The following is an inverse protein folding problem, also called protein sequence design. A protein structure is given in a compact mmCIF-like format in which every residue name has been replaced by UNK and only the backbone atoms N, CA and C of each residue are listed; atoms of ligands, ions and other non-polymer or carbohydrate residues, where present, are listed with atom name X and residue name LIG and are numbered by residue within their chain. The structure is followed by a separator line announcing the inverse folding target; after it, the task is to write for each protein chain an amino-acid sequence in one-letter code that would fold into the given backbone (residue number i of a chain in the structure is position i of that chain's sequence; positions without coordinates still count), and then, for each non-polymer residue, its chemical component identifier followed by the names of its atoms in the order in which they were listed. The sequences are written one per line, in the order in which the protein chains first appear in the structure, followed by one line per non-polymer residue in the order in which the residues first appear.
data_IF_715396592746
#
_entry.id   IF_715396592746
#
_cell.length_a   1.000
_cell.length_b   1.000
_cell.length_c   1.000
_cell.angle_alpha   90.00
_cell.angle_beta   90.00
_cell.angle_gamma   90.00
#
_symmetry.space_group_name_H-M   'P 1'
#
loop_
_entity.id
_entity.type
_entity.pdbx_description
1 polymer ?
#
# COMPACT_ATOMS: atom_id res chain seq x y z
N UNK A 1 26.76 1.51 10.89
CA UNK A 1 25.70 2.30 10.97
C UNK A 1 24.54 2.93 11.90
N UNK A 2 24.21 4.24 12.42
CA UNK A 2 23.05 4.15 12.99
C UNK A 2 21.58 4.08 12.09
N UNK A 3 20.75 4.02 13.06
CA UNK A 3 19.20 3.72 12.72
C UNK A 3 18.76 5.15 11.88
N UNK A 4 18.53 5.33 10.92
CA UNK A 4 18.02 6.45 9.83
C UNK A 4 19.24 7.20 9.39
N UNK A 5 20.33 6.69 9.32
CA UNK A 5 21.35 6.94 8.76
C UNK A 5 21.19 6.64 7.22
N UNK A 6 21.61 7.76 6.00
CA UNK A 6 21.80 7.16 5.01
C UNK A 6 23.17 7.22 3.88
N UNK A 7 23.38 6.44 3.20
CA UNK A 7 24.46 6.54 1.96
C UNK A 7 24.24 7.14 1.45
N UNK A 8 24.74 8.30 0.26
CA UNK A 8 24.82 8.98 -1.15
C UNK A 8 25.19 8.09 -1.56
N UNK A 9 23.75 7.48 -3.08
CA UNK A 9 24.40 6.60 -3.72
C UNK A 9 24.56 7.49 -5.50
N UNK A 10 24.74 8.64 -5.00
CA UNK A 10 25.21 9.85 -6.32
C UNK A 10 26.06 9.34 -6.89
N UNK A 11 26.66 9.43 -8.27
CA UNK A 11 27.32 9.58 -8.78
C UNK A 11 28.47 11.28 -8.92
N UNK A 12 29.87 11.48 -8.81
CA UNK A 12 30.34 12.75 -9.08
C UNK A 12 31.87 11.96 -9.93
N UNK A 13 32.10 12.65 -10.57
CA UNK A 13 33.03 12.03 -11.71
C UNK A 13 33.11 10.59 -12.40
N UNK A 14 32.50 10.15 -12.33
CA UNK A 14 32.25 8.67 -12.77
C UNK A 14 32.63 7.76 -11.24
N UNK A 15 32.42 8.14 -10.25
CA UNK A 15 32.76 7.59 -8.41
C UNK A 15 31.69 7.63 -7.90
N UNK A 16 31.14 6.78 -6.99
CA UNK A 16 30.08 6.63 -6.21
C UNK A 16 30.81 7.87 -4.74
N UNK A 17 30.13 8.76 -4.49
CA UNK A 17 29.84 9.39 -3.37
C UNK A 17 30.14 8.41 -2.02
N UNK A 18 29.19 7.62 -2.32
CA UNK A 18 29.02 7.11 -0.63
C UNK A 18 29.04 7.57 0.30
N UNK A 19 29.17 9.32 0.74
CA UNK A 19 29.10 9.64 2.02
C UNK A 19 28.38 9.10 3.49
N UNK A 20 28.22 8.68 4.36
CA UNK A 20 27.24 8.47 5.15
C UNK A 20 26.80 9.85 6.12
N UNK A 21 25.59 10.33 5.70
CA UNK A 21 24.85 11.15 6.23
C UNK A 21 23.61 11.04 7.02
N UNK A 22 23.28 12.02 8.30
CA UNK A 22 23.01 11.93 9.07
C UNK A 22 21.59 12.08 9.09
N UNK A 23 20.55 10.96 9.84
CA UNK A 23 18.91 10.78 9.54
C UNK A 23 18.10 12.39 8.31
N UNK A 24 18.71 13.28 8.97
CA UNK A 24 17.98 14.60 9.20
C UNK A 24 18.21 15.43 8.33
N UNK A 25 19.61 15.10 7.80
CA UNK A 25 20.32 15.85 6.17
C UNK A 25 19.64 15.18 5.03
N UNK A 26 19.07 16.50 4.64
CA UNK A 26 18.57 16.64 3.25
C UNK A 26 19.34 16.39 2.25
N UNK A 27 20.53 17.10 2.68
CA UNK A 27 21.62 17.47 1.24
C UNK A 27 23.00 16.69 1.59
N UNK A 28 23.35 15.87 0.87
CA UNK A 28 24.71 15.25 1.34
C UNK A 28 25.76 15.89 1.29
N UNK A 29 26.43 15.90 2.30
CA UNK A 29 27.49 16.83 3.06
C UNK A 29 28.60 16.54 2.00
N UNK A 30 29.12 15.70 1.56
CA UNK A 30 30.07 15.54 0.61
C UNK A 30 29.95 16.14 -0.95
N UNK A 31 29.07 15.92 -1.45
CA UNK A 31 28.69 16.33 -2.90
C UNK A 31 27.66 17.32 -3.15
N UNK A 32 27.29 17.55 -2.24
CA UNK A 32 26.15 19.02 -2.22
C UNK A 32 24.82 18.19 -3.19
N UNK A 33 24.42 16.94 -3.26
CA UNK A 33 23.24 16.56 -4.17
C UNK A 33 22.15 16.37 -2.77
N UNK A 34 21.44 16.16 -3.36
CA UNK A 34 19.64 15.54 -2.60
C UNK A 34 19.48 14.49 -2.41
N UNK A 35 19.33 14.31 -0.58
CA UNK A 35 18.60 12.91 -0.40
C UNK A 35 18.22 11.90 -1.81
N UNK A 36 17.94 11.24 -1.75
CA UNK A 36 17.03 10.78 -2.43
C UNK A 36 15.93 10.32 -2.33
N UNK A 37 14.97 10.42 -2.67
CA UNK A 37 13.41 10.23 -2.43
C UNK A 37 13.00 9.24 -3.18
N UNK A 38 12.64 8.50 -2.10
CA UNK A 38 11.86 6.84 -2.39
C UNK A 38 10.70 7.21 -3.53
N UNK A 39 10.57 6.73 -4.43
CA UNK A 39 9.90 6.46 -5.75
C UNK A 39 8.70 6.18 -4.38
N UNK A 40 7.38 6.65 -4.52
CA UNK A 40 6.29 5.79 -3.97
C UNK A 40 6.17 4.51 -4.42
N UNK A 41 5.87 3.52 -3.94
CA UNK A 41 5.19 2.26 -4.21
C UNK A 41 3.78 2.21 -5.21
N UNK A 42 3.14 1.70 -5.95
CA UNK A 42 2.47 2.09 -6.95
C UNK A 42 1.11 1.82 -6.06
N UNK A 43 0.84 0.94 -5.18
CA UNK A 43 -0.03 1.11 -4.01
C UNK A 43 -0.38 2.24 -3.34
N UNK A 44 0.84 3.24 -3.03
CA UNK A 44 0.68 4.22 -2.60
C UNK A 44 -0.04 5.46 -3.64
N UNK A 45 0.35 5.30 -4.29
CA UNK A 45 -0.09 6.25 -5.50
C UNK A 45 -1.60 6.17 -6.09
N UNK A 46 -2.03 4.92 -5.74
CA UNK A 46 -3.79 4.83 -5.90
C UNK A 46 -4.42 4.82 -4.24
N UNK A 47 -3.82 5.25 -3.07
CA UNK A 47 -4.66 6.14 -2.61
C UNK A 47 -4.90 7.89 -2.26
N UNK A 48 -3.75 8.23 -3.45
CA UNK A 48 -3.65 9.79 -3.34
C UNK A 48 -5.06 10.23 -4.51
N UNK A 49 -6.00 8.82 -5.39
CA UNK A 49 -7.14 9.11 -5.94
C UNK A 49 -8.26 9.59 -5.28
N UNK A 50 -8.83 10.44 -5.29
CA UNK A 50 -10.61 10.84 -4.32
C UNK A 50 -11.46 9.71 -4.26
N UNK A 51 -11.93 9.77 -3.21
CA UNK A 51 -12.83 8.69 -2.48
C UNK A 51 -13.94 8.17 -3.46
N UNK A 52 -14.67 9.36 -4.37
CA UNK A 52 -15.63 9.27 -5.01
C UNK A 52 -14.97 8.32 -6.49
N UNK A 53 -13.93 8.55 -6.49
CA UNK A 53 -13.33 7.38 -7.91
C UNK A 53 -13.96 5.77 -7.27
N UNK A 54 -13.52 5.90 -5.75
CA UNK A 54 -13.20 4.34 -5.73
C UNK A 54 -14.89 3.94 -5.06
N UNK A 55 -15.68 4.48 -4.89
CA UNK A 55 -17.59 4.63 -5.37
C UNK A 55 -18.12 4.45 -6.53
N UNK A 56 -17.34 4.88 -7.72
CA UNK A 56 -17.63 4.37 -8.65
C UNK A 56 -17.16 3.09 -9.29
N UNK A 57 -16.17 3.21 -8.82
CA UNK A 57 -15.24 1.70 -9.02
C UNK A 57 -16.28 0.70 -8.19
N UNK A 58 -16.95 1.31 -7.18
CA UNK A 58 -17.24 -0.39 -6.38
C UNK A 58 -19.08 -0.25 -6.88
N UNK A 59 -19.12 1.03 -7.39
CA UNK A 59 -20.92 0.53 -7.93
C UNK A 59 -21.65 1.21 -6.67
N UNK A 60 -20.99 1.95 -5.94
CA UNK A 60 -21.88 2.68 -4.54
C UNK A 60 -20.86 2.73 -3.94
N UNK A 61 -21.49 3.46 -2.33
CA UNK A 61 -20.64 3.63 -1.13
C UNK A 61 -21.02 2.41 -0.23
N UNK A 62 -20.63 1.03 -0.27
CA UNK A 62 -21.10 0.20 0.51
C UNK A 62 -19.75 -0.71 0.31
N UNK A 63 -19.66 -1.90 1.47
CA UNK A 63 -18.41 -2.48 1.23
C UNK A 63 -19.05 -3.94 -0.04
N UNK A 64 -17.61 -3.87 -0.75
CA UNK A 64 -18.34 -4.66 -1.52
C UNK A 64 -17.98 -6.23 -1.33
N UNK A 65 -17.92 -6.56 0.05
CA UNK A 65 -17.85 -8.22 0.49
C UNK A 65 -18.77 -7.74 1.48
N UNK A 66 -19.34 -7.33 2.33
CA UNK A 66 -20.22 -7.73 3.10
C UNK A 66 -21.78 -7.04 3.45
N UNK A 67 -21.71 -5.77 2.05
CA UNK A 67 -22.59 -4.82 2.40
C UNK A 67 -22.82 -3.83 3.13
N UNK A 68 -21.50 -3.31 4.48
CA UNK A 68 -21.80 -2.81 5.13
C UNK A 68 -21.66 -1.18 4.61
N UNK A 69 -22.35 -0.31 4.90
CA UNK A 69 -22.14 1.17 4.96
C UNK A 69 -21.40 1.70 5.78
N UNK A 70 -20.78 2.90 5.12
CA UNK A 70 -19.51 3.78 5.67
C UNK A 70 -20.44 4.02 7.36
N UNK A 71 -19.33 4.19 8.53
CA UNK A 71 -19.78 4.92 9.69
C UNK A 71 -19.80 6.89 9.52
N UNK A 72 -20.86 7.54 9.95
CA UNK A 72 -20.58 8.77 10.07
C UNK A 72 -18.97 8.96 10.66
N UNK A 73 -18.11 8.42 11.59
CA UNK A 73 -16.84 8.90 11.66
C UNK A 73 -15.74 8.26 10.74
N UNK A 74 -16.10 7.31 10.14
CA UNK A 74 -14.74 6.72 9.23
C UNK A 74 -15.99 5.95 7.77
N UNK A 75 -14.88 6.63 6.75
CA UNK A 75 -15.13 5.86 5.61
C UNK A 75 -14.89 4.49 4.81
N UNK A 76 -14.94 4.08 4.61
CA UNK A 76 -14.47 2.62 4.12
C UNK A 76 -13.69 2.94 3.46
N UNK A 77 -12.67 1.36 3.56
CA UNK A 77 -11.11 1.60 3.42
C UNK A 77 -11.28 1.50 1.44
N UNK A 78 -10.60 2.44 0.61
CA UNK A 78 -9.88 2.07 -0.50
C UNK A 78 -9.01 0.99 -0.65
N UNK A 79 -9.77 0.06 -1.25
CA UNK A 79 -9.05 -1.25 -1.60
C UNK A 79 -8.43 -1.29 -3.36
N UNK A 80 -7.37 -1.71 -3.10
CA UNK A 80 -6.65 -1.63 -4.34
C UNK A 80 -5.29 -2.25 -4.65
N UNK A 81 -5.05 -2.85 -5.52
CA UNK A 81 -3.97 -4.22 -6.09
C UNK A 81 -2.93 -3.46 -5.67
N UNK A 82 -1.85 -3.69 -4.86
CA UNK A 82 -0.63 -3.78 -4.08
C UNK A 82 0.49 -3.81 -5.15
N UNK A 83 0.54 -4.78 -6.27
CA UNK A 83 1.65 -4.76 -7.18
C UNK A 83 1.23 -3.74 -8.64
N UNK A 84 0.13 -3.48 -8.96
CA UNK A 84 -0.17 -2.65 -9.76
C UNK A 84 -0.56 -1.13 -9.33
N UNK A 85 -1.79 -0.89 -8.12
CA UNK A 85 -1.53 0.23 -7.83
C UNK A 85 -3.34 0.82 -8.33
N UNK A 86 -3.64 -0.42 -9.04
CA UNK A 86 -4.76 0.15 -9.61
C UNK A 86 -6.05 -0.23 -8.51
N UNK A 87 -7.13 0.75 -8.33
CA UNK A 87 -8.19 0.69 -7.54
C UNK A 87 -9.48 -0.33 -7.91
N UNK A 88 -9.89 -1.31 -6.77
CA UNK A 88 -10.56 -2.31 -6.46
C UNK A 88 -11.67 -1.94 -6.87
N UNK A 89 -12.31 -1.45 -5.53
CA UNK A 89 -13.33 -0.82 -4.97
C UNK A 89 -12.98 -0.46 -3.50
N UNK A 90 -14.19 -0.36 -2.80
CA UNK A 90 -13.86 -0.44 -1.36
C UNK A 90 -14.57 -1.40 -0.15
N UNK A 91 -14.11 -1.47 0.54
CA UNK A 91 -14.24 -2.13 2.26
C UNK A 91 -14.17 -1.68 3.29
N UNK A 92 -15.28 -2.14 3.71
CA UNK A 92 -14.68 -1.95 5.90
C UNK A 92 -14.02 -2.53 6.01
N UNK A 93 -13.29 -1.79 7.02
CA UNK A 93 -11.99 -2.24 7.65
C UNK A 93 -11.82 -3.76 8.20
N UNK A 94 -12.42 -4.49 8.19
CA UNK A 94 -12.65 -5.92 8.99
C UNK A 94 -12.60 -7.09 7.54
N UNK A 95 -13.44 -6.46 6.62
CA UNK A 95 -12.96 -7.12 5.30
C UNK A 95 -11.76 -6.90 4.22
N UNK A 96 -11.24 -5.29 4.46
CA UNK A 96 -10.23 -5.53 4.02
C UNK A 96 -8.83 -6.01 4.94
N UNK A 97 -8.65 -6.02 6.21
CA UNK A 97 -8.00 -6.62 6.73
C UNK A 97 -7.70 -8.21 6.69
N UNK A 98 -8.91 -8.60 6.18
CA UNK A 98 -9.10 -10.17 6.40
C UNK A 98 -8.59 -11.04 4.91
N UNK A 99 -7.98 -9.67 3.75
CA UNK A 99 -7.49 -9.76 2.52
C UNK A 99 -6.68 -9.14 2.64
N UNK A 100 -4.97 -10.24 3.19
CA UNK A 100 -3.32 -9.72 3.33
C UNK A 100 -3.45 -10.16 1.76
N UNK A 101 -1.96 -8.88 1.46
CA UNK A 101 -1.44 -9.58 0.04
C UNK A 101 -1.01 -10.62 -0.85
N UNK A 102 -0.51 -11.75 0.25
CA UNK A 102 -0.55 -13.16 -0.51
C UNK A 102 -1.66 -13.78 -0.85
N UNK A 103 -2.95 -13.23 -0.15
CA UNK A 103 -3.99 -14.29 -0.59
C UNK A 103 -4.26 -13.64 -2.14
N UNK A 104 -4.93 -15.26 -2.92
CA UNK A 104 -5.34 -15.27 -3.84
C UNK A 104 -6.65 -16.02 -4.08
N UNK A 105 -7.41 -15.88 -5.30
CA UNK A 105 -9.06 -15.88 -5.43
C UNK A 105 -8.89 -17.07 -5.39
N UNK A 106 -7.94 -18.23 -6.08
CA UNK A 106 -7.62 -19.64 -5.87
C UNK A 106 -7.80 -20.17 -4.64
N UNK A 107 -6.93 -19.46 -3.69
CA UNK A 107 -6.73 -20.08 -1.89
C UNK A 107 -7.88 -19.61 -1.35
N UNK A 108 -8.10 -18.30 -1.83
CA UNK A 108 -10.08 -18.18 -1.17
C UNK A 108 -10.77 -19.49 -1.55
N UNK A 109 -10.68 -20.14 -2.81
CA UNK A 109 -12.04 -20.96 -2.84
C UNK A 109 -11.67 -22.28 -2.30
N UNK A 110 -10.22 -22.49 -1.98
CA UNK A 110 -9.46 -23.78 -1.63
C UNK A 110 -9.75 -23.62 -0.04
N UNK A 111 -10.19 -22.33 0.71
CA UNK A 111 -10.21 -22.40 1.96
C UNK A 111 -11.67 -21.78 2.09
N UNK A 112 -12.55 -21.43 1.41
CA UNK A 112 -14.42 -21.92 1.70
C UNK A 112 -14.66 -23.24 1.45
N UNK A 113 -13.91 -24.00 0.39
CA UNK A 113 -14.33 -25.08 0.68
C UNK A 113 -13.80 -26.16 1.73
N UNK A 114 -12.64 -25.90 2.78
CA UNK A 114 -12.33 -26.39 3.57
C UNK A 114 -13.34 -26.55 4.44
N UNK A 115 -13.68 -24.81 4.56
CA UNK A 115 -14.41 -24.80 5.96
C UNK A 115 -16.23 -25.37 5.61
N UNK A 116 -16.52 -25.03 4.44
CA UNK A 116 -17.48 -26.15 3.84
C UNK A 116 -17.53 -27.50 4.53
N UNK A 117 -16.40 -28.48 4.30
CA UNK A 117 -16.22 -29.35 4.91
C UNK A 117 -16.24 -29.67 6.12
N UNK A 118 -15.40 -28.84 6.62
CA UNK A 118 -14.77 -29.03 7.99
C UNK A 118 -16.11 -28.20 9.07
N UNK A 119 -16.22 -27.52 8.90
CA UNK A 119 -17.51 -26.44 9.77
C UNK A 119 -19.30 -27.36 10.02
N UNK A 120 -19.07 -28.21 9.21
CA UNK A 120 -20.50 -28.83 9.45
C UNK A 120 -21.43 -29.05 10.45
N UNK A 121 -21.55 -27.73 10.54
CA UNK A 121 -22.48 -27.27 12.04
C UNK A 121 -23.51 -26.84 12.05
#
# INVERSE_FOLDING_TARGET
MSRGQWICPRRVGGLRCGAVNQPRTRICHTCGKPKPTRRKPAHLAALEQPYEVFVEINGGDFCAICGALPKPSRRLDRDHCHRTGVGRGLLCHRCNRALPNWVTPQWLRKAAHYLDERSAA
#
